data_IF_729987548772
#
_entry.id   IF_729987548772
#
_cell.length_a   1.000
_cell.length_b   1.000
_cell.length_c   1.000
_cell.angle_alpha   90.00
_cell.angle_beta   90.00
_cell.angle_gamma   90.00
#
_symmetry.space_group_name_H-M   'P 1'
#
loop_
_entity.id
_entity.type
_entity.pdbx_description
1 polymer ?
#
# COMPACT_ATOMS: atom_id res chain seq x y z
N UNK A 1 18.37 -22.57 1.87
CA UNK A 1 17.61 -20.97 1.84
C UNK A 1 16.99 -21.31 2.70
N UNK A 2 16.81 -19.95 3.83
CA UNK A 2 15.74 -19.87 4.57
C UNK A 2 14.62 -19.50 3.82
N UNK A 3 13.51 -20.49 3.74
CA UNK A 3 11.87 -20.32 3.35
C UNK A 3 11.66 -19.38 3.97
N UNK A 4 11.65 -17.72 3.69
CA UNK A 4 10.74 -17.36 4.02
C UNK A 4 9.09 -16.53 3.74
N UNK A 5 8.11 -17.03 4.46
CA UNK A 5 7.32 -17.04 4.39
C UNK A 5 6.79 -15.61 3.26
N UNK A 6 5.67 -16.38 2.80
CA UNK A 6 5.27 -14.91 1.48
C UNK A 6 4.13 -14.22 2.12
N UNK A 7 4.73 -12.53 2.19
CA UNK A 7 3.94 -11.62 2.80
C UNK A 7 2.77 -11.63 1.87
N UNK A 8 1.66 -12.02 2.26
CA UNK A 8 0.25 -11.81 1.30
C UNK A 8 -0.45 -10.86 2.26
N UNK A 9 -0.52 -10.19 3.02
CA UNK A 9 -1.18 -9.02 3.85
C UNK A 9 -0.60 -7.99 4.18
N UNK A 10 -0.81 -6.73 4.54
CA UNK A 10 -0.09 -5.99 4.99
C UNK A 10 -1.22 -4.45 5.37
N UNK A 11 -0.81 -4.48 6.56
CA UNK A 11 -1.53 -2.90 7.40
C UNK A 11 -0.46 -1.82 7.74
N UNK A 12 -0.24 -1.01 6.51
CA UNK A 12 0.69 -0.38 6.94
C UNK A 12 0.50 1.19 7.53
N UNK A 13 -0.99 1.09 7.99
CA UNK A 13 -1.41 2.47 8.72
C UNK A 13 -0.86 3.03 10.07
N UNK A 14 0.28 1.72 10.60
CA UNK A 14 1.19 2.76 11.63
C UNK A 14 2.57 2.73 11.36
N UNK A 15 2.74 1.86 10.30
CA UNK A 15 4.04 1.78 9.55
C UNK A 15 4.56 3.30 9.11
N UNK A 16 5.75 4.04 9.90
CA UNK A 16 6.39 5.30 10.01
C UNK A 16 7.67 5.10 9.39
N UNK A 17 8.57 3.81 9.17
CA UNK A 17 9.44 3.92 8.69
C UNK A 17 9.77 2.74 7.29
N UNK A 18 10.87 3.58 6.86
CA UNK A 18 10.35 3.43 5.15
C UNK A 18 11.67 2.20 4.91
N UNK A 19 10.04 0.68 5.44
CA UNK A 19 11.25 -0.54 4.87
C UNK A 19 11.41 -1.01 3.84
N UNK A 20 10.86 -0.11 2.59
CA UNK A 20 11.09 -0.69 1.04
C UNK A 20 12.17 0.26 0.78
N UNK A 21 13.62 0.07 1.29
CA UNK A 21 14.71 0.31 1.21
C UNK A 21 15.81 -1.02 1.22
N UNK A 22 14.93 -2.27 1.97
CA UNK A 22 16.05 -3.48 2.01
C UNK A 22 15.97 -3.90 1.11
N UNK A 23 16.93 -4.73 0.18
CA UNK A 23 17.37 -5.20 -0.68
C UNK A 23 16.22 -6.88 -1.02
N UNK A 24 16.42 -7.00 0.25
CA UNK A 24 15.10 -8.38 0.26
C UNK A 24 13.73 -8.17 0.55
N UNK A 25 13.16 -6.64 0.76
CA UNK A 25 11.80 -5.88 0.19
C UNK A 25 11.02 -6.59 -0.84
N UNK A 26 11.53 -6.48 -2.29
CA UNK A 26 11.30 -6.60 -3.16
C UNK A 26 10.20 -8.22 -3.05
N UNK A 27 11.44 -9.44 -3.10
CA UNK A 27 11.10 -10.85 -2.71
C UNK A 27 10.11 -10.70 -2.09
N UNK A 28 9.75 -10.20 -1.20
CA UNK A 28 7.88 -10.13 -0.12
C UNK A 28 6.94 -9.24 -0.90
N UNK A 29 7.25 -8.05 -1.08
CA UNK A 29 6.12 -7.32 -1.63
C UNK A 29 5.70 -7.97 -2.94
N UNK A 30 6.39 -8.24 -3.69
CA UNK A 30 6.12 -9.21 -5.13
C UNK A 30 5.00 -10.07 -4.96
N UNK A 31 5.11 -10.81 -3.55
CA UNK A 31 4.00 -11.78 -3.15
C UNK A 31 2.63 -11.03 -2.58
N UNK A 32 2.90 -9.81 -2.33
CA UNK A 32 1.63 -9.20 -1.24
C UNK A 32 -0.02 -9.04 -2.59
N UNK A 33 -0.81 -9.67 -1.92
CA UNK A 33 -2.19 -9.95 -2.11
C UNK A 33 -3.21 -8.56 -1.92
N UNK A 34 -2.84 -8.36 -0.12
CA UNK A 34 -3.74 -7.37 0.20
C UNK A 34 -3.27 -6.02 0.71
N UNK A 35 -3.41 -5.28 0.79
CA UNK A 35 -2.73 -4.20 1.38
C UNK A 35 -3.72 -3.01 2.04
N UNK A 36 -3.83 -2.64 3.03
CA UNK A 36 -4.36 -2.02 4.12
C UNK A 36 -3.60 -0.69 4.35
N UNK A 37 -3.52 0.93 3.79
CA UNK A 37 -3.17 2.27 3.84
C UNK A 37 -3.66 3.04 4.29
N UNK A 38 -3.24 4.46 4.56
CA UNK A 38 -3.97 5.83 4.67
C UNK A 38 -3.08 6.55 4.40
N UNK A 39 -3.93 7.85 3.47
CA UNK A 39 -3.35 8.68 3.00
C UNK A 39 -2.42 9.97 3.68
N UNK A 40 -2.05 9.23 5.14
CA UNK A 40 -1.04 10.00 6.05
C UNK A 40 0.45 9.87 5.94
N UNK A 41 0.25 9.06 4.77
CA UNK A 41 1.41 8.05 4.71
C UNK A 41 2.22 8.82 3.74
N UNK A 42 3.70 9.49 3.65
CA UNK A 42 4.72 9.85 2.33
C UNK A 42 4.26 9.58 1.28
N UNK A 43 4.42 10.48 0.46
CA UNK A 43 3.94 9.90 -1.25
C UNK A 43 5.14 9.16 -1.58
N UNK A 44 6.19 8.99 -0.61
CA UNK A 44 7.30 8.28 -1.56
C UNK A 44 7.14 6.76 -0.99
N UNK A 45 6.35 6.93 -0.23
CA UNK A 45 6.14 5.13 0.10
C UNK A 45 5.23 4.58 -1.00
N UNK A 46 4.50 5.32 -1.69
CA UNK A 46 3.52 4.97 -2.10
C UNK A 46 4.25 4.47 -3.92
N UNK A 47 5.18 5.67 -4.21
CA UNK A 47 5.53 5.03 -5.34
C UNK A 47 6.44 4.13 -5.16
N UNK A 48 7.41 3.80 -3.83
CA UNK A 48 8.24 2.80 -3.77
C UNK A 48 7.16 0.88 -3.88
N UNK A 49 5.69 1.42 -3.25
CA UNK A 49 5.21 0.12 -3.09
C UNK A 49 4.62 -0.02 -4.65
N UNK A 50 4.28 0.82 -5.77
CA UNK A 50 4.02 0.90 -7.01
C UNK A 50 5.34 0.21 -7.77
N UNK A 51 6.27 0.30 -7.44
CA UNK A 51 7.41 0.00 -8.77
C UNK A 51 7.47 -1.79 -7.75
N UNK A 52 6.85 -1.79 -6.43
CA UNK A 52 7.05 -3.56 -5.61
C UNK A 52 6.53 -4.12 -6.32
N UNK A 53 4.65 -3.64 -6.03
CA UNK A 53 3.36 -4.39 -5.93
C UNK A 53 2.45 -4.20 -6.82
N UNK A 54 2.33 -4.68 -7.89
CA UNK A 54 1.70 -4.98 -8.97
C UNK A 54 0.46 -5.82 -9.51
N UNK A 55 0.61 -6.69 -8.27
CA UNK A 55 -0.30 -7.68 -8.55
C UNK A 55 -1.28 -7.84 -6.70
N UNK A 56 -1.20 -6.25 -6.23
CA UNK A 56 -2.23 -6.69 -5.36
C UNK A 56 -3.54 -7.11 -5.72
N UNK A 57 -4.43 -7.64 -5.36
CA UNK A 57 -5.71 -8.30 -5.70
C UNK A 57 -6.81 -7.10 -4.18
N UNK A 58 -6.19 -6.95 -3.21
CA UNK A 58 -7.56 -6.26 -2.20
C UNK A 58 -6.50 -4.84 -1.70
N UNK A 59 -7.38 -3.96 -2.22
CA UNK A 59 -6.40 -2.57 -1.92
C UNK A 59 -7.58 -1.81 -1.14
N UNK A 60 -7.23 -1.56 0.21
CA UNK A 60 -7.85 -0.52 1.19
C UNK A 60 -7.31 0.63 1.65
N UNK A 61 -7.70 2.07 1.36
CA UNK A 61 -6.87 3.01 1.51
C UNK A 61 -7.88 3.55 2.51
N UNK A 62 -7.63 4.38 3.81
CA UNK A 62 -8.34 4.89 4.25
C UNK A 62 -8.22 6.80 4.05
N UNK A 63 -8.69 7.25 4.01
CA UNK A 63 -8.13 9.20 3.57
C UNK A 63 -8.68 9.65 5.55
N UNK A 64 -7.13 10.02 5.69
CA UNK A 64 -6.78 10.72 7.04
C UNK A 64 -6.21 12.19 6.70
N UNK A 65 -5.77 12.20 5.99
CA UNK A 65 -5.24 13.27 5.48
C UNK A 65 -5.07 13.85 3.68
N UNK A 66 -5.98 14.77 3.20
CA UNK A 66 -5.97 14.50 2.08
C UNK A 66 -5.69 15.92 1.45
N UNK A 67 -4.18 15.94 1.43
CA UNK A 67 -3.42 16.88 0.96
C UNK A 67 -2.94 16.09 -0.06
N UNK A 68 -2.49 14.79 -0.24
CA UNK A 68 -1.51 14.56 -1.54
C UNK A 68 -2.18 12.94 -1.79
N UNK A 69 -2.73 13.18 -3.50
CA UNK A 69 -3.57 11.74 -3.93
C UNK A 69 -2.72 10.94 -4.70
N UNK A 70 -1.13 11.73 -5.10
CA UNK A 70 -0.41 11.37 -6.46
C UNK A 70 0.58 9.95 -6.17
N UNK A 71 0.69 10.11 -5.20
CA UNK A 71 1.38 8.82 -4.39
C UNK A 71 0.03 7.48 -4.60
N UNK A 72 -0.80 7.59 -4.07
CA UNK A 72 -1.65 6.72 -3.86
C UNK A 72 -2.84 6.30 -5.69
N UNK A 73 -3.23 7.34 -6.24
CA UNK A 73 -3.58 7.12 -7.81
C UNK A 73 -1.95 6.47 -8.09
N UNK A 74 -0.96 6.37 -8.09
CA UNK A 74 -0.21 6.07 -9.02
C UNK A 74 -0.15 4.16 -8.37
N UNK A 75 -0.16 3.87 -7.41
CA UNK A 75 -0.18 2.95 -6.54
C UNK A 75 -1.46 2.12 -7.24
N UNK A 76 -2.60 2.38 -7.65
CA UNK A 76 -3.87 2.25 -8.28
C UNK A 76 -3.77 1.84 -9.53
N UNK A 77 -2.78 2.79 -10.23
CA UNK A 77 -2.60 3.00 -11.56
C UNK A 77 -1.74 1.54 -12.09
N UNK A 78 -0.98 1.18 -11.32
CA UNK A 78 0.13 -0.08 -11.47
C UNK A 78 -0.10 -1.27 -11.05
N UNK A 79 -1.48 -1.23 -11.14
CA UNK A 79 -2.00 -2.95 -10.39
C UNK A 79 -2.48 -3.45 -11.23
N UNK A 80 -2.17 -4.94 -11.57
CA UNK A 80 -2.53 -5.39 -12.99
C UNK A 80 -3.67 -7.06 -13.03
N UNK A 81 -4.02 -6.97 -11.08
CA UNK A 81 -5.06 -7.62 -10.96
C UNK A 81 -6.01 -7.50 -9.60
N UNK A 82 -6.10 -6.38 -9.36
CA UNK A 82 -7.11 -5.42 -8.64
C UNK A 82 -8.39 -6.00 -9.08
N UNK A 83 -8.95 -7.22 -7.56
CA UNK A 83 -10.03 -7.40 -7.20
C UNK A 83 -11.17 -6.48 -6.55
N UNK A 84 -10.60 -6.10 -5.71
CA UNK A 84 -11.37 -5.60 -4.72
C UNK A 84 -10.67 -3.92 -4.14
N UNK A 85 -11.43 -2.80 -4.66
CA UNK A 85 -10.58 -1.42 -3.95
C UNK A 85 -11.47 -0.83 -2.95
N UNK A 86 -11.17 0.14 -2.11
CA UNK A 86 -12.13 0.04 -0.82
C UNK A 86 -11.67 1.72 -0.53
N UNK A 87 -12.26 2.71 -0.39
CA UNK A 87 -11.48 4.16 0.10
C UNK A 87 -12.81 4.63 0.84
N UNK A 88 -12.51 4.99 2.16
CA UNK A 88 -12.82 4.92 3.22
C UNK A 88 -12.89 6.91 4.32
N UNK A 89 -13.40 7.58 4.14
CA UNK A 89 -12.97 8.80 4.46
C UNK A 89 -13.27 8.86 6.04
N UNK A 90 -12.34 9.00 6.93
CA UNK A 90 -12.41 9.29 8.37
C UNK A 90 -12.86 10.63 8.59
N UNK A 91 -13.23 11.70 7.92
CA UNK A 91 -13.63 13.08 7.66
C UNK A 91 -15.33 13.16 7.75
N UNK A 92 -16.11 11.82 7.86
CA UNK A 92 -17.28 11.56 7.80
C UNK A 92 -18.13 11.99 9.09
N UNK A 93 -17.14 12.01 10.18
CA UNK A 93 -18.17 12.10 11.44
C UNK A 93 -18.53 13.81 12.41
N UNK A 94 -17.70 14.95 11.26
CA UNK A 94 -18.60 15.99 11.94
C UNK A 94 -18.86 16.74 10.44
N UNK A 95 -20.18 16.34 10.32
CA UNK A 95 -21.62 17.47 10.02
C UNK A 95 -22.78 17.29 10.52
#
# INVERSE_FOLDING_TARGET
MKKFSELKYLDMRSIRHQIFYFPEAKFRFESLCELKCDTSVDSSYFYGLAHLCQYIQRLVIVNTDPSDYYGVSKLIEVQKNLKYFGWKDVHSIYR
#
